data_IF_277914068390
#
_entry.id   IF_277914068390
#
_cell.length_a   1.000
_cell.length_b   1.000
_cell.length_c   1.000
_cell.angle_alpha   90.00
_cell.angle_beta   90.00
_cell.angle_gamma   90.00
#
_symmetry.space_group_name_H-M   'P 1'
#
loop_
_entity.id
_entity.type
_entity.pdbx_description
1 polymer ?
#
# COMPACT_ATOMS: atom_id res chain seq x y z
N UNK A 1 -42.43 -42.99 48.33
CA UNK A 1 -43.94 -42.80 47.62
C UNK A 1 -44.07 -43.86 46.12
N UNK A 2 -45.01 -44.63 45.85
CA UNK A 2 -45.34 -44.96 45.04
C UNK A 2 -46.08 -44.30 43.66
N UNK A 3 -44.91 -43.93 42.78
CA UNK A 3 -45.65 -43.20 41.70
C UNK A 3 -46.62 -43.32 40.63
N UNK A 4 -47.68 -43.12 40.62
CA UNK A 4 -49.07 -43.65 40.36
C UNK A 4 -49.31 -43.50 38.96
N UNK A 5 -48.41 -42.70 38.44
CA UNK A 5 -48.56 -41.97 36.69
C UNK A 5 -46.85 -41.73 36.11
N UNK A 6 -47.17 -42.14 35.11
CA UNK A 6 -45.20 -42.14 34.07
C UNK A 6 -45.25 -40.83 33.74
N UNK A 7 -45.70 -39.79 34.35
CA UNK A 7 -45.34 -38.50 33.99
C UNK A 7 -45.37 -37.21 35.45
N UNK A 8 -45.27 -38.10 36.37
CA UNK A 8 -45.75 -37.55 37.92
C UNK A 8 -44.40 -36.34 38.00
N UNK A 9 -43.21 -36.26 37.12
CA UNK A 9 -42.74 -35.44 38.08
C UNK A 9 -41.79 -35.04 36.90
N UNK A 10 -41.85 -33.85 36.23
CA UNK A 10 -40.77 -33.16 35.17
C UNK A 10 -39.70 -32.80 35.52
N UNK A 11 -38.49 -32.53 34.83
CA UNK A 11 -37.20 -32.42 34.80
C UNK A 11 -37.17 -31.04 35.32
N UNK A 12 -38.08 -30.00 34.96
CA UNK A 12 -38.18 -28.35 35.08
C UNK A 12 -37.62 -27.65 34.05
N UNK A 13 -37.79 -26.25 34.21
CA UNK A 13 -36.64 -25.32 33.51
C UNK A 13 -35.78 -25.38 33.60
N UNK A 14 -34.92 -26.00 34.30
CA UNK A 14 -33.38 -26.28 34.74
C UNK A 14 -32.68 -26.91 33.54
N UNK A 15 -32.01 -25.97 32.75
CA UNK A 15 -31.23 -26.61 31.20
C UNK A 15 -30.00 -27.59 31.83
N UNK A 16 -29.40 -27.18 33.03
CA UNK A 16 -28.17 -27.95 33.42
C UNK A 16 -28.75 -29.58 34.08
N UNK A 17 -30.38 -30.56 34.02
CA UNK A 17 -30.64 -31.56 34.10
C UNK A 17 -31.30 -32.17 33.59
N UNK A 18 -31.32 -33.49 32.88
CA UNK A 18 -32.16 -34.36 32.20
C UNK A 18 -32.61 -35.51 32.99
N UNK A 19 -33.46 -35.87 32.59
CA UNK A 19 -34.66 -37.03 32.92
C UNK A 19 -34.73 -38.00 32.06
N UNK A 20 -33.39 -38.79 31.91
CA UNK A 20 -34.20 -40.32 31.19
C UNK A 20 -35.30 -41.02 31.15
N UNK A 21 -35.67 -41.96 30.54
CA UNK A 21 -36.83 -42.60 30.63
C UNK A 21 -36.99 -43.38 32.06
N UNK A 22 -37.48 -44.07 32.99
CA UNK A 22 -37.14 -44.41 34.11
C UNK A 22 -36.35 -43.91 35.06
N UNK A 23 -36.13 -42.50 35.01
CA UNK A 23 -35.56 -41.50 36.01
C UNK A 23 -36.12 -41.55 37.54
N UNK A 24 -35.25 -41.28 38.45
CA UNK A 24 -35.73 -41.98 39.63
C UNK A 24 -35.14 -39.79 40.13
N UNK A 25 -34.45 -39.52 40.09
CA UNK A 25 -33.96 -38.01 39.87
C UNK A 25 -32.82 -37.43 38.92
N UNK A 26 -33.51 -36.35 38.83
CA UNK A 26 -32.86 -35.95 37.23
C UNK A 26 -31.25 -35.97 37.39
N UNK A 27 -30.82 -36.63 36.26
CA UNK A 27 -29.24 -36.53 35.98
C UNK A 27 -28.53 -35.08 35.41
N UNK A 28 -27.35 -34.89 35.88
CA UNK A 28 -26.87 -33.59 35.47
C UNK A 28 -26.58 -33.35 34.28
N UNK A 29 -26.48 -32.73 33.26
CA UNK A 29 -26.27 -32.80 31.75
C UNK A 29 -24.39 -32.62 31.82
N UNK A 30 -23.66 -33.37 31.05
CA UNK A 30 -22.55 -33.52 30.83
C UNK A 30 -21.60 -32.70 30.57
N UNK A 31 -20.85 -32.00 30.16
CA UNK A 31 -19.53 -30.33 29.86
C UNK A 31 -19.64 -30.93 28.62
N UNK A 32 -19.84 -29.83 27.46
CA UNK A 32 -19.87 -30.01 26.28
C UNK A 32 -21.48 -30.85 25.86
N UNK A 33 -21.91 -31.07 26.07
CA UNK A 33 -23.75 -31.36 25.95
C UNK A 33 -24.78 -30.56 26.34
N UNK A 34 -25.90 -30.56 25.45
CA UNK A 34 -26.88 -29.51 26.03
C UNK A 34 -28.16 -31.04 26.27
N UNK A 35 -29.11 -30.34 26.66
CA UNK A 35 -30.37 -31.01 27.10
C UNK A 35 -31.25 -30.72 25.88
N UNK A 36 -32.02 -31.96 25.62
CA UNK A 36 -33.60 -31.98 24.24
C UNK A 36 -34.53 -32.48 24.89
N UNK A 37 -35.62 -32.13 24.81
CA UNK A 37 -36.79 -32.74 25.16
C UNK A 37 -37.16 -34.03 24.23
N UNK A 38 -38.61 -34.96 25.10
CA UNK A 38 -38.64 -36.16 24.19
C UNK A 38 -39.69 -35.42 22.98
N UNK A 39 -39.26 -35.79 21.65
CA UNK A 39 -40.29 -35.56 20.83
C UNK A 39 -40.99 -36.96 20.68
N UNK A 40 -42.27 -37.25 20.64
CA UNK A 40 -42.77 -38.19 20.18
C UNK A 40 -42.37 -39.12 18.94
N UNK A 41 -41.48 -38.62 17.78
CA UNK A 41 -41.16 -38.87 16.80
C UNK A 41 -39.34 -39.62 16.98
N UNK A 42 -38.84 -39.53 18.34
CA UNK A 42 -37.47 -40.04 18.13
C UNK A 42 -35.87 -39.67 17.22
N UNK A 43 -36.10 -38.29 16.73
CA UNK A 43 -35.26 -37.41 15.98
C UNK A 43 -35.63 -35.85 16.50
N UNK A 44 -34.26 -35.29 16.86
CA UNK A 44 -33.81 -34.06 17.36
C UNK A 44 -34.42 -33.27 16.36
N UNK A 45 -35.70 -32.63 15.72
CA UNK A 45 -35.62 -31.69 14.89
C UNK A 45 -34.92 -30.69 15.09
N UNK A 46 -33.53 -30.28 14.04
CA UNK A 46 -32.70 -29.38 13.95
C UNK A 46 -33.39 -27.62 13.24
N UNK A 47 -34.48 -27.08 14.33
CA UNK A 47 -35.19 -26.39 13.60
C UNK A 47 -34.23 -24.83 13.58
N UNK A 48 -33.87 -24.20 12.32
CA UNK A 48 -33.06 -23.67 12.00
C UNK A 48 -31.72 -23.15 12.20
N UNK A 49 -30.45 -22.62 11.10
CA UNK A 49 -29.29 -22.61 11.09
C UNK A 49 -28.85 -21.38 12.13
N UNK A 50 -30.11 -19.93 12.26
CA UNK A 50 -30.17 -19.09 13.01
C UNK A 50 -30.88 -18.83 14.20
N UNK A 51 -31.02 -19.79 14.75
CA UNK A 51 -31.94 -19.50 16.00
C UNK A 51 -30.71 -19.87 17.34
N UNK A 52 -30.20 -18.44 17.81
CA UNK A 52 -29.45 -18.27 18.94
C UNK A 52 -29.64 -19.56 20.23
N UNK A 53 -30.74 -20.20 20.03
CA UNK A 53 -31.66 -21.28 21.53
C UNK A 53 -32.29 -21.86 20.43
N UNK A 54 -31.53 -23.15 20.60
CA UNK A 54 -33.26 -24.55 20.59
C UNK A 54 -34.06 -24.02 21.50
N UNK A 55 -34.86 -23.72 22.05
CA UNK A 55 -36.61 -23.70 22.76
C UNK A 55 -37.17 -24.63 22.32
N UNK A 56 -36.73 -26.20 22.55
CA UNK A 56 -37.30 -27.17 22.86
C UNK A 56 -37.83 -27.31 24.49
N UNK A 57 -39.00 -27.48 24.50
CA UNK A 57 -40.32 -27.75 25.52
C UNK A 57 -39.48 -27.94 26.56
N UNK A 58 -39.38 -26.26 27.59
CA UNK A 58 -38.58 -26.23 28.85
C UNK A 58 -38.47 -26.58 29.73
N UNK A 59 -39.97 -28.20 30.05
CA UNK A 59 -39.91 -28.42 31.07
C UNK A 59 -40.11 -30.30 30.31
N UNK A 60 -39.33 -31.04 29.57
CA UNK A 60 -39.67 -31.89 29.19
C UNK A 60 -38.00 -32.75 28.88
N UNK A 61 -36.87 -32.10 29.74
CA UNK A 61 -35.97 -32.50 28.87
C UNK A 61 -35.32 -34.26 29.46
N UNK A 62 -35.75 -34.96 27.80
CA UNK A 62 -35.20 -36.10 28.15
C UNK A 62 -34.00 -36.79 27.98
N UNK A 63 -32.99 -36.31 27.21
CA UNK A 63 -31.90 -36.34 26.96
C UNK A 63 -30.67 -35.05 26.78
N UNK A 64 -29.24 -36.22 26.68
CA UNK A 64 -28.36 -34.77 26.58
C UNK A 64 -28.01 -35.47 24.76
N UNK A 65 -27.36 -34.20 24.09
CA UNK A 65 -27.02 -34.60 23.24
C UNK A 65 -25.51 -33.74 23.11
N UNK A 66 -24.29 -34.05 22.45
CA UNK A 66 -23.00 -33.37 22.47
C UNK A 66 -23.08 -32.56 21.54
N UNK A 67 -22.67 -31.45 21.68
CA UNK A 67 -22.75 -30.10 21.32
C UNK A 67 -21.66 -30.30 19.52
N UNK A 68 -22.49 -30.16 18.69
CA UNK A 68 -21.62 -30.32 17.24
C UNK A 68 -20.76 -29.44 17.17
N UNK A 69 -20.16 -29.31 15.73
CA UNK A 69 -18.72 -27.92 15.29
C UNK A 69 -19.83 -26.99 15.01
N UNK A 70 -19.05 -25.70 15.38
CA UNK A 70 -19.53 -24.84 15.33
C UNK A 70 -20.53 -24.16 16.75
N UNK A 71 -20.95 -24.94 17.65
CA UNK A 71 -21.20 -24.91 18.18
C UNK A 71 -20.60 -24.74 19.95
N UNK A 72 -20.54 -23.87 21.24
CA UNK A 72 -20.10 -24.68 22.39
C UNK A 72 -21.62 -24.95 23.41
N UNK A 73 -21.05 -25.69 24.56
CA UNK A 73 -22.56 -25.67 25.30
C UNK A 73 -22.19 -26.00 26.38
N UNK A 74 -23.19 -24.87 27.40
CA UNK A 74 -23.04 -24.39 29.33
C UNK A 74 -24.19 -24.93 29.76
N UNK A 75 -23.87 -25.57 30.88
CA UNK A 75 -25.28 -25.97 31.40
C UNK A 75 -26.31 -26.49 31.13
N UNK A 76 -26.48 -27.61 29.74
CA UNK A 76 -27.03 -27.46 28.99
C UNK A 76 -27.62 -26.44 27.49
N UNK A 77 -27.07 -25.79 27.73
CA UNK A 77 -27.49 -24.59 26.63
C UNK A 77 -26.55 -24.85 25.24
N UNK A 78 -27.16 -24.88 24.12
CA UNK A 78 -26.34 -24.72 23.38
C UNK A 78 -26.27 -23.24 22.32
N UNK A 79 -24.80 -22.71 22.37
CA UNK A 79 -24.88 -20.98 21.92
C UNK A 79 -23.45 -21.25 20.62
N UNK A 80 -23.86 -20.65 19.91
CA UNK A 80 -23.30 -20.44 18.47
C UNK A 80 -21.68 -20.30 18.89
N UNK A 81 -20.77 -21.06 18.32
CA UNK A 81 -19.33 -20.15 18.69
C UNK A 81 -19.16 -19.00 17.91
N UNK A 82 -18.49 -17.37 18.99
CA UNK A 82 -18.81 -16.08 18.54
C UNK A 82 -18.10 -16.02 17.18
N UNK A 83 -18.47 -15.21 16.16
CA UNK A 83 -17.68 -13.98 15.61
C UNK A 83 -16.15 -13.87 15.91
N UNK A 84 -15.18 -14.05 14.89
CA UNK A 84 -13.85 -14.53 14.92
C UNK A 84 -13.15 -15.62 15.56
N UNK A 85 -14.11 -16.71 15.84
CA UNK A 85 -13.83 -17.90 16.21
C UNK A 85 -14.12 -18.88 15.54
N UNK A 86 -13.70 -19.94 15.77
CA UNK A 86 -14.21 -21.49 15.03
C UNK A 86 -14.60 -22.54 16.06
N UNK A 87 -15.63 -23.48 16.02
CA UNK A 87 -15.70 -24.55 16.47
C UNK A 87 -15.12 -25.82 15.86
N UNK A 88 -14.18 -26.54 15.37
CA UNK A 88 -13.71 -27.54 14.72
C UNK A 88 -14.66 -29.59 15.35
N UNK A 89 -14.93 -29.19 16.20
CA UNK A 89 -14.77 -30.34 17.08
C UNK A 89 -15.98 -30.53 18.33
N UNK A 90 -16.86 -32.03 18.43
CA UNK A 90 -17.78 -31.91 19.29
C UNK A 90 -17.58 -31.67 20.37
N UNK A 91 -18.72 -31.06 21.49
CA UNK A 91 -18.32 -31.27 22.70
C UNK A 91 -17.29 -29.86 22.97
N UNK A 92 -17.46 -29.07 22.75
CA UNK A 92 -17.10 -27.38 22.87
C UNK A 92 -18.03 -27.54 24.24
N UNK A 93 -17.29 -26.52 24.99
CA UNK A 93 -17.64 -25.95 26.38
C UNK A 93 -17.18 -24.79 26.54
N UNK A 94 -16.83 -23.86 25.89
CA UNK A 94 -16.21 -22.66 26.12
C UNK A 94 -16.83 -21.58 25.43
N UNK A 95 -16.67 -20.37 25.33
CA UNK A 95 -17.16 -18.74 24.10
C UNK A 95 -15.74 -19.02 23.24
N UNK A 96 -14.70 -19.54 23.25
CA UNK A 96 -13.18 -19.35 22.89
C UNK A 96 -13.44 -20.33 22.04
N UNK A 97 -14.69 -21.49 21.82
CA UNK A 97 -14.76 -22.64 20.92
C UNK A 97 -13.24 -23.58 21.01
N UNK A 98 -13.22 -24.14 19.75
CA UNK A 98 -11.69 -24.18 19.07
C UNK A 98 -10.20 -23.43 19.00
N UNK A 99 -11.10 -21.73 18.88
CA UNK A 99 -9.96 -20.75 19.02
C UNK A 99 -10.14 -19.71 18.13
N UNK A 100 -9.15 -18.92 17.88
CA UNK A 100 -9.56 -17.95 16.81
C UNK A 100 -9.46 -18.32 15.26
N UNK A 101 -9.70 -17.33 14.60
CA UNK A 101 -9.80 -17.79 12.79
C UNK A 101 -8.39 -17.36 12.62
N UNK A 102 -7.93 -18.22 11.64
CA UNK A 102 -6.41 -17.78 11.34
C UNK A 102 -6.33 -16.42 10.31
N UNK A 103 -5.19 -15.62 10.74
CA UNK A 103 -4.52 -14.85 10.20
C UNK A 103 -5.04 -14.86 8.48
N UNK A 104 -5.09 -14.24 7.53
CA UNK A 104 -5.43 -13.84 6.11
C UNK A 104 -7.20 -14.70 6.09
N UNK A 105 -8.19 -14.59 6.59
CA UNK A 105 -9.16 -15.67 6.92
C UNK A 105 -10.08 -14.92 8.15
N UNK A 106 -10.88 -15.03 7.53
CA UNK A 106 -12.41 -14.10 8.74
C UNK A 106 -13.57 -15.64 9.05
N UNK A 107 -14.24 -15.36 9.93
CA UNK A 107 -14.54 -16.39 10.46
C UNK A 107 -16.26 -15.56 10.84
N UNK A 108 -17.36 -15.80 10.23
CA UNK A 108 -18.69 -15.75 11.02
C UNK A 108 -19.74 -16.62 12.25
N UNK A 109 -19.79 -16.38 12.74
CA UNK A 109 -20.51 -17.29 13.87
C UNK A 109 -21.38 -18.39 13.47
N UNK A 110 -20.36 -19.40 14.53
CA UNK A 110 -20.94 -20.94 13.63
C UNK A 110 -19.61 -21.45 13.35
N UNK A 111 -18.92 -20.87 12.74
CA UNK A 111 -17.62 -21.27 11.77
C UNK A 111 -17.39 -22.60 12.24
N UNK A 112 -16.75 -23.56 11.26
CA UNK A 112 -16.18 -24.88 11.90
C UNK A 112 -14.85 -25.15 11.13
N UNK A 113 -14.32 -23.68 10.60
CA UNK A 113 -12.73 -24.13 10.26
C UNK A 113 -11.80 -22.83 10.42
N UNK A 114 -10.88 -22.53 11.22
CA UNK A 114 -10.02 -21.36 11.31
C UNK A 114 -9.53 -20.90 9.50
N UNK A 115 -10.17 -21.82 8.70
CA UNK A 115 -9.79 -20.76 7.38
C UNK A 115 -11.26 -20.82 6.47
N UNK A 116 -12.43 -20.45 7.16
CA UNK A 116 -13.69 -20.01 6.89
C UNK A 116 -14.04 -19.47 5.83
N UNK A 117 -13.48 -18.43 5.74
CA UNK A 117 -13.34 -17.63 4.64
C UNK A 117 -12.76 -16.85 4.28
N UNK A 118 -11.62 -16.33 3.15
CA UNK A 118 -10.37 -15.88 2.82
C UNK A 118 -10.34 -14.76 1.99
N UNK A 119 -9.55 -13.83 2.99
CA UNK A 119 -9.62 -12.59 2.29
C UNK A 119 -8.37 -12.56 1.47
N UNK A 120 -8.93 -12.59 -0.40
CA UNK A 120 -7.71 -13.07 -1.40
C UNK A 120 -8.10 -11.83 -2.30
N UNK A 121 -8.74 -10.85 -1.74
CA UNK A 121 -8.88 -9.36 -2.78
C UNK A 121 -7.37 -8.68 -1.96
N UNK A 122 -6.75 -7.73 -3.21
CA UNK A 122 -5.72 -7.13 -2.20
C UNK A 122 -6.16 -5.59 -1.62
N UNK A 123 -7.92 -5.75 -1.72
CA UNK A 123 -8.08 -4.34 -1.06
C UNK A 123 -8.77 -4.25 0.39
N UNK A 124 -8.46 -5.90 0.67
CA UNK A 124 -9.09 -6.43 2.31
C UNK A 124 -7.72 -6.63 2.75
N UNK A 125 -7.97 -6.76 4.19
CA UNK A 125 -7.24 -7.86 4.84
C UNK A 125 -7.90 -8.58 6.09
N UNK A 126 -7.17 -9.10 6.79
CA UNK A 126 -7.57 -10.32 7.58
C UNK A 126 -6.93 -10.79 8.91
N UNK A 127 -6.54 -9.90 9.81
CA UNK A 127 -5.64 -10.20 11.01
C UNK A 127 -6.41 -11.94 12.11
N UNK A 128 -5.64 -12.33 12.83
CA UNK A 128 -5.86 -13.22 13.47
C UNK A 128 -7.09 -13.18 14.53
N UNK A 129 -8.38 -13.62 14.53
CA UNK A 129 -9.65 -13.57 15.11
C UNK A 129 -10.10 -12.33 14.47
N UNK A 130 -10.28 -12.38 13.15
CA UNK A 130 -11.26 -11.56 12.02
C UNK A 130 -12.46 -12.03 12.09
N UNK A 131 -13.65 -11.68 12.15
CA UNK A 131 -14.96 -11.93 12.13
C UNK A 131 -15.55 -11.68 10.76
N UNK A 132 -14.88 -10.58 10.05
CA UNK A 132 -15.15 -10.19 8.75
C UNK A 132 -14.04 -9.86 7.93
N UNK A 133 -13.98 -9.23 6.64
CA UNK A 133 -12.72 -8.47 5.97
C UNK A 133 -12.55 -6.76 6.19
N UNK A 134 -11.17 -6.31 6.59
CA UNK A 134 -11.17 -4.99 6.54
C UNK A 134 -10.73 -4.42 5.43
N UNK A 135 -11.09 -3.54 5.02
CA UNK A 135 -10.67 -2.47 4.04
C UNK A 135 -9.20 -1.95 4.17
N UNK A 136 -8.33 -2.44 3.24
CA UNK A 136 -7.14 -1.56 2.93
C UNK A 136 -7.07 -0.08 2.96
N UNK A 137 -6.71 0.90 3.87
CA UNK A 137 -7.07 2.72 3.77
C UNK A 137 -6.33 3.07 2.67
N UNK A 138 -6.20 3.80 1.76
CA UNK A 138 -5.75 4.70 0.88
C UNK A 138 -3.87 5.10 1.50
N UNK A 139 -2.75 4.71 1.01
CA UNK A 139 -1.17 5.05 1.24
C UNK A 139 -0.89 3.99 1.72
N UNK A 140 -1.47 2.75 2.11
CA UNK A 140 -1.61 1.23 2.41
C UNK A 140 -1.57 -0.06 1.26
N UNK A 141 -0.74 -0.93 1.32
CA UNK A 141 -0.99 -1.71 0.62
C UNK A 141 -1.24 -3.33 1.54
N UNK A 142 -1.67 -4.56 1.16
CA UNK A 142 -2.19 -5.48 1.93
C UNK A 142 -0.95 -6.71 1.38
N UNK A 143 -0.43 -7.20 2.40
CA UNK A 143 0.54 -8.21 2.45
C UNK A 143 -0.32 -9.37 3.29
N UNK A 144 0.19 -10.67 2.18
CA UNK A 144 0.39 -12.52 2.36
C UNK A 144 1.01 -12.93 3.11
N UNK A 145 0.14 -13.90 3.55
CA UNK A 145 0.94 -14.62 4.77
C UNK A 145 2.33 -15.38 4.38
N UNK A 146 1.94 -15.89 2.44
CA UNK A 146 2.84 -16.24 1.23
C UNK A 146 3.16 -15.37 0.45
N UNK A 147 4.38 -14.90 0.10
CA UNK A 147 4.60 -13.82 -0.85
C UNK A 147 4.25 -14.71 -2.22
N UNK A 148 4.84 -16.04 -2.15
CA UNK A 148 4.18 -17.02 -3.67
C UNK A 148 2.76 -16.97 -3.86
N UNK A 149 2.06 -16.60 -3.17
CA UNK A 149 0.54 -17.10 -3.78
C UNK A 149 -0.35 -16.09 -2.69
N UNK A 150 -0.84 -14.90 -3.86
CA UNK A 150 -1.47 -13.46 -3.06
C UNK A 150 -3.39 -13.99 -2.94
N UNK A 151 -3.20 -15.25 -2.14
CA UNK A 151 -4.42 -15.62 -1.48
C UNK A 151 -5.27 -15.61 -0.80
N UNK A 152 -4.31 -14.83 0.35
CA UNK A 152 -4.85 -14.81 1.67
C UNK A 152 -4.48 -13.48 2.17
N UNK A 153 -5.21 -12.32 2.55
CA UNK A 153 -4.06 -10.90 3.16
C UNK A 153 -4.29 -11.11 4.52
N UNK A 154 -3.49 -10.80 5.16
CA UNK A 154 -3.12 -11.16 7.03
C UNK A 154 -2.73 -9.63 7.51
N UNK A 155 -2.31 -8.58 6.72
CA UNK A 155 -1.90 -7.70 7.47
C UNK A 155 -1.88 -6.17 6.01
N UNK A 156 -1.36 -4.76 6.38
CA UNK A 156 -0.92 -4.05 5.69
C UNK A 156 0.11 -2.86 5.91
N UNK A 157 0.89 -2.95 4.60
CA UNK A 157 2.23 -1.95 4.95
C UNK A 157 2.10 -0.76 4.68
N UNK A 158 3.03 0.72 5.06
CA UNK A 158 2.38 1.59 4.25
C UNK A 158 3.27 1.48 3.00
N UNK A 159 2.63 2.26 1.81
CA UNK A 159 3.06 2.65 0.15
C UNK A 159 4.49 3.05 0.77
N UNK A 160 5.56 2.24 -0.07
CA UNK A 160 7.15 2.71 -0.38
C UNK A 160 7.28 3.50 -0.83
N UNK A 161 8.17 4.53 -0.84
CA UNK A 161 8.72 5.63 -1.60
C UNK A 161 8.84 5.79 -2.99
N UNK A 162 8.50 6.95 -3.97
CA UNK A 162 8.31 6.23 -5.16
C UNK A 162 7.22 6.00 -5.74
N UNK A 163 6.42 5.32 -4.75
CA UNK A 163 4.33 5.10 -5.03
C UNK A 163 3.50 5.24 -4.50
N UNK A 164 2.33 4.69 -5.33
CA UNK A 164 1.19 5.07 -4.47
C UNK A 164 0.72 3.90 -4.43
N UNK A 165 -0.58 4.05 -3.31
CA UNK A 165 -0.99 2.46 -2.89
C UNK A 165 -2.74 2.79 -3.61
N UNK A 166 -3.49 2.28 -3.54
CA UNK A 166 -4.98 2.15 -4.17
C UNK A 166 -5.67 0.56 -4.14
N UNK A 167 -6.35 0.78 -2.88
CA UNK A 167 -7.02 -0.86 -3.20
C UNK A 167 -5.96 -1.56 -2.42
N UNK A 168 -5.11 -1.39 -2.02
CA UNK A 168 -4.34 -2.38 -1.67
C UNK A 168 -2.93 -2.43 -2.08
N UNK A 169 -2.75 -1.88 -3.46
CA UNK A 169 -2.13 -2.00 -4.97
C UNK A 169 -0.84 -1.01 -4.79
N UNK A 170 -0.08 -1.38 -4.56
CA UNK A 170 1.53 -0.37 -5.10
C UNK A 170 1.19 -0.37 -6.32
N UNK A 171 1.62 0.68 -6.73
CA UNK A 171 2.05 1.13 -7.94
C UNK A 171 3.04 2.12 -7.98
N UNK A 172 3.80 2.52 -8.96
CA UNK A 172 4.78 3.36 -9.45
C UNK A 172 4.35 4.82 -9.70
N UNK A 173 4.70 5.62 -8.91
CA UNK A 173 4.58 7.44 -9.62
C UNK A 173 5.33 7.67 -10.71
N UNK A 174 4.42 8.11 -11.67
CA UNK A 174 4.48 8.65 -13.67
C UNK A 174 5.65 9.04 -13.31
N UNK A 175 6.10 9.01 -14.26
CA UNK A 175 8.07 10.12 -14.91
C UNK A 175 7.14 11.59 -14.45
N UNK A 176 7.97 12.67 -14.13
CA UNK A 176 7.74 13.75 -13.32
C UNK A 176 6.79 14.07 -12.12
N UNK A 177 6.60 13.10 -11.34
CA UNK A 177 6.07 13.00 -10.01
C UNK A 177 7.06 12.24 -8.76
N UNK A 178 6.43 12.29 -7.86
CA UNK A 178 7.43 11.56 -6.93
C UNK A 178 6.71 11.96 -5.85
N UNK A 179 7.18 11.12 -4.96
CA UNK A 179 6.52 10.28 -3.59
C UNK A 179 7.56 10.04 -2.31
N UNK A 180 7.39 10.72 -1.20
CA UNK A 180 8.79 11.10 0.03
C UNK A 180 8.03 9.65 0.72
N UNK A 181 7.11 9.09 1.27
CA UNK A 181 6.43 8.18 1.96
C UNK A 181 5.36 7.27 1.60
N UNK A 182 5.05 7.33 -0.05
CA UNK A 182 4.34 6.75 -0.53
C UNK A 182 3.03 7.39 0.14
N UNK A 183 2.41 7.59 -1.53
CA UNK A 183 1.05 8.62 -1.45
C UNK A 183 -0.60 7.24 -1.37
N UNK A 184 -1.31 7.87 -0.90
CA UNK A 184 -3.07 7.10 -1.48
C UNK A 184 -3.32 7.55 -2.57
N UNK A 185 -2.56 8.62 -3.64
CA UNK A 185 -3.48 8.96 -4.72
C UNK A 185 -2.15 9.02 -5.45
N UNK A 186 -2.82 8.74 -6.70
CA UNK A 186 -2.52 8.36 -8.14
C UNK A 186 -1.34 9.78 -8.69
N UNK A 187 -1.61 10.92 -8.02
CA UNK A 187 -0.99 12.24 -8.19
C UNK A 187 0.16 12.64 -7.13
N UNK A 188 0.39 11.05 -6.87
CA UNK A 188 1.35 11.03 -5.82
C UNK A 188 2.00 12.11 -4.55
N UNK A 189 3.30 12.44 -4.07
CA UNK A 189 3.05 14.01 -3.39
C UNK A 189 3.37 15.07 -4.25
N UNK A 190 3.25 14.94 -5.56
CA UNK A 190 3.85 16.41 -6.09
C UNK A 190 4.24 16.21 -8.17
N UNK A 191 4.63 17.20 -8.19
CA UNK A 191 5.43 17.26 -9.26
C UNK A 191 6.67 17.93 -9.02
N UNK A 192 7.73 17.43 -9.63
CA UNK A 192 9.26 17.57 -9.69
C UNK A 192 9.52 18.84 -9.71
N UNK A 193 10.59 19.40 -9.09
CA UNK A 193 10.80 20.69 -9.03
C UNK A 193 11.60 21.56 -10.40
N UNK A 194 11.45 22.50 -10.41
CA UNK A 194 11.83 23.43 -11.45
C UNK A 194 13.60 22.78 -11.66
N UNK A 195 14.26 22.96 -12.73
CA UNK A 195 15.67 22.46 -12.92
C UNK A 195 16.10 21.13 -12.25
N UNK A 196 14.99 20.02 -12.27
CA UNK A 196 15.22 18.69 -12.01
C UNK A 196 14.21 17.78 -12.65
N UNK A 197 14.37 16.59 -13.04
CA UNK A 197 13.49 15.73 -13.93
C UNK A 197 13.26 14.33 -12.92
N UNK A 198 12.15 13.78 -12.82
CA UNK A 198 11.73 12.31 -12.68
C UNK A 198 11.87 11.05 -12.93
N UNK A 199 13.00 10.67 -13.14
CA UNK A 199 12.04 9.01 -13.47
C UNK A 199 10.98 8.62 -12.83
N UNK A 200 10.63 7.26 -13.57
CA UNK A 200 9.46 6.78 -12.77
C UNK A 200 9.74 6.33 -11.64
N UNK A 201 9.11 6.08 -10.34
CA UNK A 201 9.27 6.01 -9.29
C UNK A 201 10.30 6.75 -8.24
N UNK A 202 10.36 8.10 -8.83
CA UNK A 202 11.03 9.56 -7.91
C UNK A 202 10.47 9.10 -6.53
N UNK A 203 11.44 9.12 -5.67
CA UNK A 203 11.12 9.66 -4.40
C UNK A 203 11.12 10.91 -3.40
N UNK A 204 11.71 11.90 -4.68
CA UNK A 204 12.27 13.34 -4.21
C UNK A 204 11.94 14.25 -5.23
N UNK A 205 11.43 15.56 -5.04
CA UNK A 205 10.92 16.52 -5.59
C UNK A 205 12.24 17.09 -6.71
N UNK A 206 13.22 16.44 -6.10
CA UNK A 206 15.17 17.06 -6.81
C UNK A 206 15.52 15.32 -7.11
N UNK A 207 15.14 14.50 -7.56
CA UNK A 207 15.45 13.26 -7.84
C UNK A 207 16.37 13.44 -8.86
N UNK A 208 16.51 13.92 -9.52
CA UNK A 208 17.80 14.14 -10.92
C UNK A 208 17.97 15.43 -11.27
N UNK A 209 19.17 15.83 -11.03
CA UNK A 209 19.32 17.31 -11.87
C UNK A 209 19.31 17.52 -13.20
N UNK A 210 18.55 18.56 -13.92
CA UNK A 210 18.87 18.65 -15.67
C UNK A 210 20.51 18.98 -16.02
N UNK A 211 21.16 17.94 -16.58
CA UNK A 211 22.29 17.80 -16.72
C UNK A 211 22.76 19.36 -17.33
N UNK A 212 24.34 19.71 -17.27
CA UNK A 212 24.63 20.77 -17.55
C UNK A 212 24.38 20.82 -19.04
N UNK A 213 24.59 22.31 -19.58
CA UNK A 213 23.92 22.73 -20.74
C UNK A 213 22.35 22.37 -21.01
N UNK A 214 21.62 22.05 -20.45
CA UNK A 214 20.32 22.12 -20.56
C UNK A 214 19.42 22.88 -18.76
N UNK A 215 18.20 23.26 -19.51
CA UNK A 215 17.78 23.99 -18.44
C UNK A 215 16.49 23.18 -18.25
N UNK A 216 15.12 23.47 -17.32
CA UNK A 216 13.81 23.04 -16.75
C UNK A 216 12.86 23.70 -16.10
N UNK A 217 12.85 24.88 -17.11
CA UNK A 217 11.90 26.04 -16.46
C UNK A 217 10.38 25.65 -15.76
N UNK A 218 10.04 24.60 -15.73
CA UNK A 218 8.83 24.62 -15.10
C UNK A 218 9.00 22.93 -14.33
N UNK A 219 7.76 22.83 -13.63
CA UNK A 219 7.64 21.41 -12.56
C UNK A 219 7.17 20.02 -13.71
N UNK A 220 7.54 19.12 -12.97
CA UNK A 220 7.11 17.96 -13.52
C UNK A 220 8.02 17.35 -15.00
N UNK A 221 9.33 17.75 -15.18
CA UNK A 221 10.10 17.35 -15.98
C UNK A 221 10.51 15.57 -15.80
N UNK A 222 10.59 15.12 -17.07
CA UNK A 222 10.29 13.37 -16.75
C UNK A 222 11.57 12.78 -17.17
N UNK A 223 12.67 13.55 -17.97
CA UNK A 223 13.64 12.85 -18.57
C UNK A 223 14.71 14.27 -18.86
N UNK A 224 16.31 13.31 -19.43
CA UNK A 224 17.51 14.63 -18.92
C UNK A 224 17.43 15.67 -19.85
N UNK A 225 16.41 15.23 -20.97
CA UNK A 225 15.60 16.91 -21.95
C UNK A 225 15.52 17.72 -21.51
N UNK A 226 14.85 17.65 -20.05
CA UNK A 226 14.53 18.40 -19.43
C UNK A 226 13.67 19.35 -20.46
N UNK A 227 13.46 21.03 -20.25
CA UNK A 227 12.65 21.73 -20.54
C UNK A 227 13.63 22.04 -22.56
N UNK A 228 14.71 22.13 -22.33
CA UNK A 228 15.91 22.28 -23.52
C UNK A 228 17.22 22.71 -23.12
N UNK A 229 17.66 23.11 -24.22
CA UNK A 229 19.35 23.41 -24.40
C UNK A 229 19.44 25.02 -23.72
N UNK A 230 20.75 25.23 -23.28
CA UNK A 230 20.70 26.74 -22.99
C UNK A 230 20.97 27.24 -24.37
N UNK A 231 20.51 28.68 -24.52
CA UNK A 231 20.93 29.78 -25.35
C UNK A 231 22.17 29.76 -25.55
N UNK A 232 22.42 30.06 -26.73
CA UNK A 232 24.08 30.80 -27.12
C UNK A 232 24.62 31.46 -26.55
N UNK A 233 25.69 32.29 -26.18
CA UNK A 233 25.50 33.09 -25.10
C UNK A 233 25.67 33.11 -23.97
N UNK A 234 25.27 32.10 -23.82
CA UNK A 234 25.02 31.98 -21.63
C UNK A 234 25.64 30.10 -21.55
N UNK A 235 25.25 30.01 -20.40
CA UNK A 235 25.94 27.98 -20.50
C UNK A 235 25.37 27.98 -18.56
N UNK A 236 24.58 26.81 -18.65
CA UNK A 236 23.72 26.63 -17.77
C UNK A 236 24.36 25.11 -16.64
N UNK A 237 24.52 25.63 -15.85
CA UNK A 237 25.39 24.58 -14.95
C UNK A 237 24.11 23.32 -14.82
N UNK A 238 24.02 22.36 -13.78
CA UNK A 238 23.20 21.25 -13.38
C UNK A 238 22.17 22.33 -12.68
N UNK A 239 20.24 21.71 -12.70
CA UNK A 239 19.97 21.81 -12.68
C UNK A 239 18.91 23.48 -12.48
N UNK A 240 19.81 24.04 -13.99
CA UNK A 240 19.13 25.50 -14.40
C UNK A 240 17.33 25.66 -14.41
N UNK A 241 17.68 26.49 -14.45
CA UNK A 241 15.56 26.73 -14.44
C UNK A 241 15.68 27.70 -15.68
N UNK A 242 16.37 28.63 -16.58
CA UNK A 242 16.08 29.05 -17.57
C UNK A 242 17.46 29.12 -18.59
N UNK A 243 16.88 29.52 -20.26
CA UNK A 243 18.27 28.66 -21.66
C UNK A 243 18.83 29.87 -21.27
N UNK A 244 19.01 30.87 -20.33
CA UNK A 244 20.05 32.33 -19.83
C UNK A 244 20.43 32.33 -18.86
N UNK A 245 20.35 31.19 -18.18
CA UNK A 245 21.24 31.13 -16.44
C UNK A 245 22.22 31.72 -16.22
N UNK A 246 23.49 31.90 -16.77
CA UNK A 246 24.43 32.10 -16.64
C UNK A 246 25.14 33.44 -17.80
N UNK A 247 25.76 34.27 -17.52
CA UNK A 247 26.27 35.02 -18.68
C UNK A 247 28.09 34.52 -18.97
N UNK A 248 28.68 34.93 -19.85
CA UNK A 248 29.96 34.71 -19.60
C UNK A 248 30.74 35.65 -18.99
N UNK A 249 30.58 36.93 -18.96
CA UNK A 249 31.49 38.12 -17.93
C UNK A 249 32.38 37.83 -18.41
N UNK A 250 33.44 37.46 -19.35
CA UNK A 250 34.66 37.79 -19.88
C UNK A 250 34.98 37.35 -21.42
N UNK A 251 36.04 38.31 -22.14
CA UNK A 251 36.38 37.93 -23.50
C UNK A 251 37.21 36.44 -23.70
N UNK A 252 37.53 36.20 -22.47
CA UNK A 252 38.53 34.60 -22.71
C UNK A 252 37.92 33.59 -22.83
N UNK A 253 36.38 33.08 -22.60
CA UNK A 253 35.66 32.59 -22.87
C UNK A 253 34.47 32.52 -24.27
N UNK A 254 33.55 31.71 -24.25
CA UNK A 254 32.08 31.65 -25.20
C UNK A 254 31.72 30.87 -24.62
N UNK A 255 30.36 30.42 -25.31
CA UNK A 255 29.15 29.79 -25.15
C UNK A 255 28.74 29.35 -26.35
N UNK A 256 28.86 28.31 -27.05
CA UNK A 256 27.88 27.87 -28.30
C UNK A 256 26.79 27.48 -27.33
N UNK A 257 25.42 27.14 -28.48
CA UNK A 257 24.07 26.69 -28.04
C UNK A 257 24.27 25.27 -27.00
N UNK A 258 23.70 25.20 -25.89
CA UNK A 258 23.90 23.87 -25.18
C UNK A 258 24.87 24.11 -24.41
N UNK A 259 25.74 24.94 -23.86
CA UNK A 259 27.00 25.38 -23.09
C UNK A 259 26.67 25.00 -21.54
N UNK A 260 27.12 23.74 -20.89
CA UNK A 260 26.95 23.52 -19.86
C UNK A 260 28.08 24.26 -18.61
N UNK A 261 29.24 24.90 -19.50
CA UNK A 261 30.28 25.40 -18.43
C UNK A 261 31.22 26.03 -19.61
N UNK A 262 31.80 27.65 -19.09
CA UNK A 262 32.85 28.20 -20.43
C UNK A 262 33.77 27.33 -21.16
N UNK A 263 33.60 27.86 -22.42
CA UNK A 263 34.84 27.16 -23.43
C UNK A 263 35.79 28.39 -22.98
N UNK A 264 36.90 28.45 -23.02
CA UNK A 264 37.96 28.79 -22.93
C UNK A 264 38.86 29.18 -24.38
N UNK A 265 38.87 30.02 -24.55
CA UNK A 265 39.06 30.69 -26.24
C UNK A 265 40.49 29.80 -26.34
N UNK A 266 40.36 29.30 -27.64
CA UNK A 266 42.07 29.13 -27.87
C UNK A 266 42.99 29.48 -28.47
N UNK A 267 44.55 29.80 -28.25
CA UNK A 267 45.58 30.37 -28.87
C UNK A 267 45.59 30.77 -29.98
N UNK A 268 45.95 31.81 -30.57
CA UNK A 268 45.89 32.19 -31.92
C UNK A 268 43.94 32.13 -32.68
N UNK A 269 43.15 32.51 -31.15
CA UNK A 269 41.98 32.45 -32.12
C UNK A 269 41.17 33.74 -30.90
N UNK A 270 40.01 34.99 -31.42
CA UNK A 270 39.37 35.78 -30.74
C UNK A 270 37.72 35.32 -30.83
N UNK A 271 37.01 35.46 -29.67
CA UNK A 271 36.00 35.75 -29.48
C UNK A 271 34.74 36.45 -30.61
N UNK A 272 33.35 35.87 -30.72
CA UNK A 272 33.25 36.67 -31.49
C UNK A 272 31.32 36.03 -31.33
N UNK A 273 30.33 37.20 -32.03
CA UNK A 273 29.49 36.70 -31.74
C UNK A 273 28.14 37.21 -30.44
N UNK A 274 27.34 37.99 -30.36
CA UNK A 274 26.47 38.17 -29.36
C UNK A 274 27.52 39.62 -28.78
N UNK A 275 27.49 39.95 -27.39
CA UNK A 275 27.72 41.21 -26.93
C UNK A 275 29.13 40.84 -25.97
N UNK A 276 30.06 41.91 -25.73
CA UNK A 276 31.34 40.90 -24.40
C UNK A 276 30.72 40.26 -23.43
N UNK A 277 29.56 40.09 -23.08
CA UNK A 277 28.66 39.13 -21.97
C UNK A 277 28.34 38.10 -22.08
N UNK A 278 27.97 38.11 -23.65
CA UNK A 278 27.22 36.53 -24.54
C UNK A 278 28.17 36.71 -25.48
N UNK A 279 29.31 36.13 -25.52
CA UNK A 279 29.98 35.26 -27.09
C UNK A 279 29.67 33.97 -27.12
N UNK A 280 29.57 33.58 -28.28
CA UNK A 280 28.81 32.53 -28.79
C UNK A 280 29.50 31.50 -29.58
N UNK A 281 31.19 32.32 -30.06
CA UNK A 281 31.94 31.36 -30.96
C UNK A 281 33.43 32.09 -30.50
N UNK A 282 34.06 31.07 -31.06
CA UNK A 282 35.57 31.61 -31.57
C UNK A 282 35.90 31.54 -32.78
N UNK A 283 37.08 32.23 -33.21
CA UNK A 283 37.52 32.61 -34.93
C UNK A 283 38.86 33.06 -34.90
N UNK A 284 39.43 31.85 -36.22
CA UNK A 284 41.48 32.11 -35.92
C UNK A 284 41.50 33.91 -36.55
N UNK A 285 42.60 33.79 -35.49
CA UNK A 285 43.04 34.92 -36.32
C UNK A 285 43.56 34.61 -37.77
N UNK A 286 43.71 35.18 -38.22
CA UNK A 286 43.78 35.37 -40.24
C UNK A 286 45.43 35.98 -39.78
N UNK A 287 46.72 35.76 -40.61
CA UNK A 287 47.73 36.70 -40.54
C UNK A 287 47.39 37.51 -41.78
N UNK A 288 47.21 39.00 -41.07
CA UNK A 288 47.30 40.30 -41.97
C UNK A 288 46.40 40.94 -41.49
N UNK A 289 46.03 40.69 -40.18
CA UNK A 289 44.90 41.34 -39.27
C UNK A 289 45.73 42.48 -38.53
N UNK A 290 46.88 42.94 -38.72
CA UNK A 290 47.90 43.83 -38.35
C UNK A 290 47.18 45.38 -37.61
N UNK A 291 45.97 45.32 -37.76
CA UNK A 291 45.63 46.56 -37.67
C UNK A 291 45.18 46.93 -36.41
N UNK A 292 44.95 46.00 -35.46
CA UNK A 292 44.42 45.71 -34.34
C UNK A 292 42.68 46.27 -33.94
N UNK A 293 42.08 46.75 -35.02
CA UNK A 293 40.75 47.12 -35.05
C UNK A 293 39.82 46.32 -35.21
N UNK A 294 38.80 45.93 -34.28
CA UNK A 294 38.04 44.77 -34.76
C UNK A 294 36.78 45.61 -35.40
N UNK A 295 36.37 44.79 -36.44
CA UNK A 295 34.88 45.17 -37.31
C UNK A 295 33.88 45.67 -36.17
N UNK A 296 33.69 46.79 -36.50
CA UNK A 296 32.30 47.64 -35.44
C UNK A 296 31.57 46.64 -35.10
N UNK A 297 32.16 46.71 -33.51
CA UNK A 297 30.71 45.71 -32.88
C UNK A 297 31.84 43.97 -31.90
N UNK A 298 33.31 44.10 -32.91
CA UNK A 298 33.73 42.83 -31.96
C UNK A 298 34.85 43.47 -31.15
N UNK A 299 34.23 43.23 -30.05
CA UNK A 299 35.99 43.18 -29.27
C UNK A 299 36.47 42.33 -28.63
N UNK A 300 37.91 42.75 -29.57
CA UNK A 300 38.94 41.24 -29.27
C UNK A 300 39.35 40.61 -27.81
N UNK A 301 39.60 39.71 -27.80
CA UNK A 301 40.19 39.25 -26.47
C UNK A 301 41.51 39.11 -26.83
N UNK A 302 42.73 39.05 -26.06
CA UNK A 302 44.11 39.61 -26.16
C UNK A 302 44.68 38.27 -26.49
N UNK A 303 43.81 37.26 -27.08
CA UNK A 303 44.78 35.79 -27.68
C UNK A 303 45.40 35.92 -28.81
N UNK A 304 45.36 36.71 -29.68
CA UNK A 304 45.79 36.71 -31.18
C UNK A 304 47.05 37.45 -30.63
N UNK A 305 48.22 36.33 -30.88
CA UNK A 305 50.11 36.82 -30.78
C UNK A 305 49.58 37.71 -31.97
N UNK A 306 50.13 38.92 -31.18
CA UNK A 306 50.55 40.22 -32.08
C UNK A 306 52.24 39.56 -32.87
N UNK A 307 51.68 39.48 -34.01
CA UNK A 307 52.98 38.88 -34.52
C UNK A 307 54.18 40.50 -35.07
N UNK A 308 54.83 40.73 -34.12
CA UNK A 308 55.72 41.41 -33.99
C UNK A 308 56.79 40.57 -35.36
N UNK A 309 56.90 41.12 -36.49
CA UNK A 309 57.75 40.35 -37.72
C UNK A 309 59.15 40.99 -37.14
#
# INVERSE_FOLDING_TARGET
PASTSATNYNCGSNSSVYCPVGSFVPTRVSVGYYTVGSTVSGLPTVSHPNSMQVTDDEHNRAAQVQCEPGFYCIAGVRYVCPRGHYGSTYGLYTNICSGECEDGYYCDAGSTSPRQFSCNDASVYCPMGSYQSTTVPSGYYSIGKNDSAMTTRSTIAHCPPGNFCINGIVRPCEPGRYSISGSGSADCDGLCDSGYYCPLESSSATEVDCPPGRYGSRPGMINEVCTGICSAGYYCPSHSVSPTEMECGHDDVYFPVGSGSPFPVDIGYYTTGGTTQTRTSQIHCTVGDTTGTPPIGITRTNKCPTTTL
#
